data_IF_911178679706
#
_entry.id   IF_911178679706
#
_cell.length_a   1.000
_cell.length_b   1.000
_cell.length_c   1.000
_cell.angle_alpha   90.00
_cell.angle_beta   90.00
_cell.angle_gamma   90.00
#
_symmetry.space_group_name_H-M   'P 1'
#
loop_
_entity.id
_entity.type
_entity.pdbx_description
1 polymer ?
#
# COMPACT_ATOMS: atom_id res chain seq x y z
N UNK A 1 37.87 6.64 32.63
CA UNK A 1 38.47 6.04 31.01
C UNK A 1 39.82 6.64 30.71
N UNK A 2 40.81 6.09 30.55
CA UNK A 2 42.65 6.82 30.73
C UNK A 2 42.30 7.97 29.67
N UNK A 3 42.66 9.07 29.54
CA UNK A 3 42.75 9.86 28.40
C UNK A 3 43.56 10.07 28.37
N UNK A 4 44.84 9.49 28.29
CA UNK A 4 46.10 9.76 27.78
C UNK A 4 46.57 9.44 26.18
N UNK A 5 46.11 10.80 25.45
CA UNK A 5 46.88 10.81 24.26
C UNK A 5 48.35 10.94 24.34
N UNK A 6 48.96 10.79 23.43
CA UNK A 6 49.96 11.42 23.86
C UNK A 6 50.33 13.13 23.00
N UNK A 7 51.36 13.97 23.45
CA UNK A 7 51.38 15.47 23.25
C UNK A 7 51.18 15.57 21.52
N UNK A 8 50.35 16.24 20.99
CA UNK A 8 50.15 16.14 19.50
C UNK A 8 51.16 17.82 19.66
N UNK A 9 52.03 18.12 19.13
CA UNK A 9 52.46 19.11 18.52
C UNK A 9 51.15 20.29 17.83
N UNK A 10 51.48 21.45 17.59
CA UNK A 10 50.52 23.04 17.37
C UNK A 10 50.68 22.39 15.88
N UNK A 11 51.81 21.92 15.24
CA UNK A 11 51.93 21.99 13.78
C UNK A 11 51.71 20.70 12.97
N UNK A 12 51.20 19.98 13.62
CA UNK A 12 50.85 18.10 13.86
C UNK A 12 49.54 18.17 13.68
N UNK A 13 48.94 19.49 14.90
CA UNK A 13 47.48 19.58 14.96
C UNK A 13 45.77 19.31 14.01
N UNK A 14 46.47 19.81 12.79
CA UNK A 14 45.56 19.89 11.77
C UNK A 14 46.55 19.76 10.49
N UNK A 15 45.36 18.85 9.36
CA UNK A 15 45.25 19.03 8.62
C UNK A 15 43.91 19.19 7.41
N UNK A 16 44.63 19.87 6.52
CA UNK A 16 43.78 20.31 5.69
C UNK A 16 43.00 19.06 4.99
N UNK A 17 41.68 18.62 5.26
CA UNK A 17 41.01 17.89 3.79
C UNK A 17 39.68 18.20 3.09
N UNK A 18 39.74 17.59 2.25
CA UNK A 18 38.44 17.95 1.51
C UNK A 18 37.76 16.82 1.07
N UNK A 19 36.69 16.88 1.44
CA UNK A 19 36.00 15.78 0.84
C UNK A 19 34.81 16.13 -0.38
N UNK A 20 34.75 14.90 -0.91
CA UNK A 20 33.73 15.10 -2.00
C UNK A 20 32.31 14.17 -1.51
N UNK A 21 31.45 15.01 -1.51
CA UNK A 21 29.77 14.33 -0.94
C UNK A 21 28.87 14.71 -1.79
N UNK A 22 28.05 14.06 -1.38
CA UNK A 22 26.76 14.23 -2.76
C UNK A 22 25.97 14.99 -2.20
N UNK A 23 25.01 16.07 -2.13
CA UNK A 23 24.15 17.07 -1.61
C UNK A 23 22.42 16.90 -2.23
N UNK A 24 21.74 16.63 -1.83
CA UNK A 24 20.26 17.30 -2.44
C UNK A 24 20.43 18.53 -2.34
N UNK A 25 20.24 18.83 -4.21
CA UNK A 25 20.31 20.34 -4.52
C UNK A 25 18.79 21.44 -3.69
N UNK A 26 17.23 20.41 -3.08
CA UNK A 26 16.40 21.03 -2.49
C UNK A 26 16.41 21.23 -1.40
N UNK A 27 16.77 20.73 -0.12
CA UNK A 27 17.53 20.25 1.29
C UNK A 27 18.61 20.22 1.48
N UNK A 28 19.38 20.04 1.41
CA UNK A 28 21.03 20.49 1.48
C UNK A 28 21.14 18.97 2.12
N UNK A 29 20.80 18.26 2.58
CA UNK A 29 20.58 16.48 3.28
C UNK A 29 21.96 16.29 2.24
N UNK A 30 23.04 16.05 3.06
CA UNK A 30 24.62 14.91 2.94
C UNK A 30 24.36 13.63 3.05
N UNK A 31 25.16 13.24 1.52
CA UNK A 31 24.99 12.46 1.31
C UNK A 31 26.47 11.70 1.29
N UNK A 32 27.15 11.02 2.07
CA UNK A 32 28.77 10.54 1.57
C UNK A 32 28.88 10.14 0.24
N UNK A 33 28.34 8.87 0.71
CA UNK A 33 28.76 7.47 -0.17
C UNK A 33 27.33 7.07 -1.15
N UNK A 34 26.27 7.82 -1.48
CA UNK A 34 25.18 7.32 -1.52
C UNK A 34 24.59 8.52 -2.87
N UNK A 35 25.04 8.75 -3.92
CA UNK A 35 24.95 9.66 -5.08
C UNK A 35 23.32 9.03 -5.35
N UNK A 36 22.60 8.36 -5.04
CA UNK A 36 21.02 7.59 -5.56
C UNK A 36 20.00 7.96 -4.75
N UNK A 37 20.88 8.20 -3.60
CA UNK A 37 19.87 9.19 -2.16
C UNK A 37 19.97 10.16 -2.36
N UNK A 38 21.07 11.05 -2.49
CA UNK A 38 20.87 12.81 -2.99
C UNK A 38 19.81 12.64 -4.10
N UNK A 39 20.25 12.07 -5.33
CA UNK A 39 19.36 12.40 -6.39
C UNK A 39 17.69 11.75 -5.77
N UNK A 40 17.61 11.16 -5.09
CA UNK A 40 16.38 10.57 -4.63
C UNK A 40 15.50 11.24 -3.96
N UNK A 41 16.41 12.31 -3.13
CA UNK A 41 15.74 12.86 -1.79
C UNK A 41 14.75 13.89 -1.83
N UNK A 42 14.49 14.38 -3.05
CA UNK A 42 13.86 15.50 -3.03
C UNK A 42 13.32 15.74 -4.55
N UNK A 43 13.92 14.05 -5.36
CA UNK A 43 13.20 14.33 -6.92
C UNK A 43 11.67 13.50 -6.57
N UNK A 44 10.61 14.46 -7.14
CA UNK A 44 9.48 14.46 -7.81
C UNK A 44 9.18 13.89 -8.85
N UNK A 45 10.11 13.60 -10.01
CA UNK A 45 10.50 13.40 -11.46
C UNK A 45 11.39 11.98 -11.10
N UNK A 46 10.80 10.81 -11.94
CA UNK A 46 11.99 9.90 -11.37
C UNK A 46 11.76 9.05 -12.68
N UNK A 47 13.07 7.91 -13.30
CA UNK A 47 12.71 7.12 -14.21
C UNK A 47 12.06 5.97 -13.65
N UNK A 48 10.86 5.73 -14.85
CA UNK A 48 10.03 4.22 -14.50
C UNK A 48 10.97 2.96 -14.44
N UNK A 49 10.80 2.23 -13.15
CA UNK A 49 12.05 1.23 -12.69
C UNK A 49 11.10 0.24 -13.46
N UNK A 50 10.20 0.11 -14.18
CA UNK A 50 10.14 -0.93 -15.62
C UNK A 50 10.79 -1.11 -16.67
N UNK A 51 12.15 0.00 -16.54
CA UNK A 51 13.12 0.24 -17.87
C UNK A 51 12.20 0.91 -19.35
N UNK A 52 11.01 0.96 -19.50
CA UNK A 52 10.21 1.20 -20.26
C UNK A 52 10.46 2.58 -21.11
N UNK A 53 11.69 3.55 -20.33
CA UNK A 53 11.91 5.06 -20.41
C UNK A 53 10.86 6.14 -20.60
N UNK A 54 9.92 5.87 -19.93
CA UNK A 54 8.70 6.84 -19.30
C UNK A 54 9.38 6.95 -17.90
N UNK A 55 8.18 8.01 -17.42
CA UNK A 55 8.67 8.77 -15.96
C UNK A 55 7.79 8.92 -15.34
N UNK A 56 7.89 8.70 -13.85
CA UNK A 56 7.05 8.28 -12.82
C UNK A 56 6.78 10.22 -12.31
N UNK A 57 5.51 10.19 -12.14
CA UNK A 57 5.62 11.97 -11.54
C UNK A 57 4.75 11.65 -9.78
N UNK A 58 5.26 11.86 -8.70
CA UNK A 58 4.44 11.63 -7.94
C UNK A 58 5.78 11.77 -6.12
N UNK A 59 5.32 11.66 -5.06
CA UNK A 59 5.78 11.48 -3.63
C UNK A 59 6.79 10.34 -4.14
N UNK A 60 7.68 10.54 -3.20
CA UNK A 60 8.90 9.15 -2.67
C UNK A 60 7.84 7.91 -2.53
N UNK A 61 9.00 6.78 -3.43
CA UNK A 61 8.12 5.17 -3.11
C UNK A 61 9.79 4.46 -3.82
N UNK A 62 9.63 3.53 -3.05
CA UNK A 62 10.70 2.19 -3.65
C UNK A 62 10.49 2.18 -5.46
N UNK A 63 9.24 1.98 -5.62
CA UNK A 63 9.09 1.24 -6.76
C UNK A 63 8.48 2.58 -7.94
N UNK A 64 9.53 3.48 -8.40
CA UNK A 64 8.69 4.63 -9.18
C UNK A 64 8.46 3.72 -10.55
N UNK A 65 6.85 3.47 -11.22
CA UNK A 65 6.37 3.38 -12.40
C UNK A 65 5.46 4.05 -12.79
N UNK A 66 5.93 4.51 -14.09
CA UNK A 66 4.71 5.18 -14.61
C UNK A 66 3.34 3.68 -14.98
N UNK A 67 2.45 4.81 -15.29
CA UNK A 67 1.18 4.60 -15.34
C UNK A 67 0.66 2.93 -16.46
N UNK A 68 1.43 3.39 -17.24
CA UNK A 68 1.65 1.57 -18.72
C UNK A 68 2.31 0.58 -17.40
N UNK A 69 3.29 0.82 -16.70
CA UNK A 69 4.19 -0.71 -16.47
C UNK A 69 3.67 -0.67 -14.98
N UNK A 70 2.84 0.21 -14.38
CA UNK A 70 1.92 0.19 -13.18
C UNK A 70 0.79 -0.86 -13.35
N UNK A 71 -0.35 -0.91 -14.78
CA UNK A 71 -1.18 -1.00 -14.71
C UNK A 71 -0.40 -2.72 -15.98
N UNK A 72 0.09 -2.40 -15.80
CA UNK A 72 0.91 -4.01 -17.18
C UNK A 72 1.31 -5.31 -15.60
N UNK A 73 1.83 -4.06 -14.33
CA UNK A 73 2.35 -5.08 -13.74
C UNK A 73 1.13 -5.45 -12.64
N UNK A 74 0.25 -4.96 -12.45
CA UNK A 74 -1.07 -5.35 -11.82
C UNK A 74 -2.06 -5.96 -12.74
N UNK A 75 -2.18 -6.13 -13.94
CA UNK A 75 -2.43 -6.93 -14.83
C UNK A 75 -1.93 -8.64 -14.91
N UNK A 76 -0.88 -8.73 -14.46
CA UNK A 76 0.40 -9.80 -14.65
C UNK A 76 -0.07 -10.38 -12.72
N UNK A 77 -0.07 -9.43 -12.18
CA UNK A 77 -0.41 -9.96 -10.71
C UNK A 77 -2.45 -10.57 -10.36
N UNK A 78 -2.68 -9.66 -10.97
CA UNK A 78 -4.77 -10.39 -10.86
C UNK A 78 -4.38 -11.84 -12.04
N UNK A 79 -3.70 -11.31 -13.70
CA UNK A 79 -4.25 -12.96 -14.14
C UNK A 79 -3.68 -14.10 -13.49
N UNK A 80 -2.63 -13.90 -12.46
CA UNK A 80 -1.90 -15.02 -11.31
C UNK A 80 -2.99 -15.44 -10.47
N UNK A 81 -3.88 -14.67 -10.48
CA UNK A 81 -4.76 -15.25 -9.28
C UNK A 81 -5.51 -16.65 -9.68
N UNK A 82 -5.84 -17.21 -8.97
CA UNK A 82 -6.75 -18.19 -9.35
C UNK A 82 -8.06 -18.32 -9.55
N UNK A 83 -8.43 -18.46 -10.93
CA UNK A 83 -9.70 -18.28 -11.57
C UNK A 83 -11.00 -19.24 -11.32
N UNK A 84 -12.21 -18.50 -10.70
CA UNK A 84 -13.23 -19.35 -10.51
C UNK A 84 -14.56 -18.42 -11.20
N UNK A 85 -15.68 -19.30 -11.30
CA UNK A 85 -16.75 -18.97 -11.66
C UNK A 85 -17.47 -18.25 -10.81
N UNK A 86 -18.22 -17.36 -10.89
CA UNK A 86 -19.22 -16.54 -10.15
C UNK A 86 -20.40 -17.11 -10.38
N UNK A 87 -21.19 -17.44 -8.78
CA UNK A 87 -22.58 -17.31 -9.07
C UNK A 87 -23.54 -16.38 -8.89
N UNK A 88 -23.12 -15.07 -9.13
CA UNK A 88 -24.06 -14.08 -9.07
C UNK A 88 -25.00 -13.28 -8.22
N UNK A 89 -24.20 -14.03 -6.78
CA UNK A 89 -24.95 -13.72 -5.57
C UNK A 89 -23.48 -13.16 -5.03
N UNK A 90 -22.31 -14.33 -4.68
CA UNK A 90 -21.37 -13.89 -3.68
C UNK A 90 -20.52 -12.17 -4.19
N UNK A 91 -20.59 -11.17 -3.07
CA UNK A 91 -20.16 -9.99 -3.35
C UNK A 91 -18.77 -9.90 -4.25
N UNK A 92 -18.36 -9.09 -5.06
CA UNK A 92 -17.37 -8.64 -5.88
C UNK A 92 -16.55 -7.09 -5.38
N UNK A 93 -15.20 -7.42 -5.73
CA UNK A 93 -14.57 -5.94 -5.19
C UNK A 93 -13.71 -5.58 -6.37
N UNK A 94 -13.21 -4.55 -6.79
CA UNK A 94 -11.90 -4.22 -7.76
C UNK A 94 -10.80 -4.85 -6.83
N UNK A 95 -9.85 -5.63 -7.37
CA UNK A 95 -8.57 -6.10 -7.29
C UNK A 95 -7.80 -5.08 -6.53
N UNK A 96 -7.66 -3.97 -6.55
CA UNK A 96 -7.32 -2.75 -5.43
C UNK A 96 -8.09 -2.48 -4.55
N UNK A 97 -9.58 -3.09 -4.59
CA UNK A 97 -10.02 -2.90 -3.02
C UNK A 97 -10.87 -1.49 -2.94
N UNK A 98 -11.08 -0.57 -4.15
CA UNK A 98 -12.16 0.75 -4.12
C UNK A 98 -13.14 0.79 -4.33
N UNK A 99 -13.97 -0.34 -4.73
CA UNK A 99 -15.30 -0.58 -4.84
C UNK A 99 -16.04 -2.07 -4.44
N UNK A 100 -16.85 -2.17 -3.90
CA UNK A 100 -17.61 -3.27 -3.87
C UNK A 100 -19.01 -3.53 -4.72
N UNK A 101 -19.43 -4.31 -5.16
CA UNK A 101 -20.41 -5.05 -5.40
C UNK A 101 -21.16 -6.72 -4.77
N UNK A 102 -22.39 -5.89 -4.99
CA UNK A 102 -23.48 -6.99 -3.86
C UNK A 102 -24.45 -7.96 -4.74
N UNK A 103 -24.28 -7.06 -6.00
CA UNK A 103 -24.69 -7.90 -7.00
C UNK A 103 -24.69 -7.46 -8.70
N UNK A 104 -24.95 -8.36 -9.49
CA UNK A 104 -25.02 -8.12 -10.90
C UNK A 104 -25.68 -6.67 -11.61
N UNK A 105 -25.91 -6.45 -11.30
CA UNK A 105 -26.82 -4.80 -11.60
C UNK A 105 -25.50 -3.79 -11.11
N UNK A 106 -25.08 -3.81 -10.13
CA UNK A 106 -24.45 -2.39 -9.78
C UNK A 106 -22.94 -2.85 -10.38
N UNK A 107 -22.62 -3.74 -10.79
CA UNK A 107 -21.55 -4.22 -12.00
C UNK A 107 -21.70 -3.81 -13.44
N UNK A 108 -22.94 -3.70 -13.73
CA UNK A 108 -23.53 -3.08 -15.16
C UNK A 108 -23.70 -1.66 -14.85
N UNK A 109 -24.36 -1.57 -13.96
CA UNK A 109 -24.80 -0.11 -13.47
C UNK A 109 -23.12 0.85 -13.66
N UNK A 110 -21.93 0.42 -12.92
CA UNK A 110 -20.97 0.99 -13.00
C UNK A 110 -19.97 1.00 -14.23
N UNK A 111 -20.38 0.16 -15.43
CA UNK A 111 -19.74 0.03 -16.57
C UNK A 111 -20.24 0.48 -17.56
N UNK A 112 -22.07 1.13 -17.40
CA UNK A 112 -22.61 1.62 -18.25
C UNK A 112 -22.35 3.24 -17.84
N UNK A 113 -21.86 3.21 -16.04
CA UNK A 113 -21.47 4.69 -16.15
C UNK A 113 -19.77 5.83 -16.45
N UNK A 114 -20.01 4.32 -16.87
CA UNK A 114 -18.04 4.89 -16.96
C UNK A 114 -17.85 4.56 -18.69
N UNK A 115 -17.89 5.46 -19.51
CA UNK A 115 -17.24 5.57 -21.01
C UNK A 115 -16.00 4.82 -20.96
N UNK A 116 -15.77 3.76 -21.90
CA UNK A 116 -15.13 2.91 -22.66
C UNK A 116 -14.21 1.85 -21.36
N UNK A 117 -15.09 1.93 -20.02
CA UNK A 117 -14.66 0.52 -19.44
C UNK A 117 -14.97 -0.69 -20.02
N UNK A 118 -14.27 -1.77 -19.83
CA UNK A 118 -14.93 -2.75 -19.83
C UNK A 118 -14.81 -4.15 -19.07
N UNK A 119 -15.63 -4.95 -18.60
CA UNK A 119 -15.89 -6.09 -17.70
C UNK A 119 -14.28 -6.35 -17.37
N UNK A 120 -13.48 -6.94 -18.62
CA UNK A 120 -12.15 -6.94 -18.35
C UNK A 120 -11.05 -6.06 -17.52
N UNK A 121 -11.49 -4.83 -17.70
CA UNK A 121 -10.67 -3.96 -17.28
C UNK A 121 -11.03 -3.45 -16.09
N UNK A 122 -12.19 -4.26 -15.20
CA UNK A 122 -12.65 -4.02 -13.79
C UNK A 122 -11.95 -4.93 -12.91
N UNK A 123 -10.55 -5.52 -13.11
CA UNK A 123 -10.44 -6.65 -12.36
C UNK A 123 -10.45 -7.44 -11.51
N UNK A 124 -12.25 -7.70 -11.18
CA UNK A 124 -13.31 -7.97 -10.16
C UNK A 124 -12.09 -9.54 -9.54
N UNK A 125 -12.39 -9.24 -8.31
CA UNK A 125 -12.20 -10.51 -7.34
C UNK A 125 -13.31 -10.85 -6.83
N UNK A 126 -13.30 -12.38 -6.26
CA UNK A 126 -14.54 -12.60 -5.10
C UNK A 126 -14.30 -11.57 -3.74
N UNK A 127 -15.16 -11.39 -2.72
CA UNK A 127 -14.91 -11.27 -1.65
C UNK A 127 -15.78 -11.54 -0.62
N UNK A 128 -15.18 -12.12 0.90
CA UNK A 128 -15.55 -12.46 1.66
C UNK A 128 -16.10 -11.32 3.11
N UNK A 129 -17.26 -11.80 3.86
CA UNK A 129 -17.44 -11.06 5.16
C UNK A 129 -16.01 -11.27 6.29
N UNK A 130 -15.49 -10.48 6.38
CA UNK A 130 -14.64 -9.94 7.32
C UNK A 130 -15.16 -9.95 8.74
N UNK A 131 -14.35 -10.55 9.90
CA UNK A 131 -14.41 -9.99 11.16
C UNK A 131 -13.71 -8.53 11.15
N UNK A 132 -14.11 -7.63 12.10
CA UNK A 132 -13.82 -6.53 12.59
C UNK A 132 -12.20 -6.93 13.62
N UNK A 133 -11.46 -6.17 12.74
CA UNK A 133 -10.36 -6.55 13.27
C UNK A 133 -9.97 -6.39 14.43
N UNK A 134 -9.02 -6.89 15.70
CA UNK A 134 -8.94 -6.60 17.02
C UNK A 134 -7.89 -5.82 17.07
N UNK A 135 -8.40 -5.07 18.50
CA UNK A 135 -7.46 -3.49 18.69
C UNK A 135 -6.58 -4.20 19.22
N UNK A 136 -5.24 -3.70 19.50
CA UNK A 136 -3.97 -3.91 20.18
C UNK A 136 -3.57 -2.44 20.70
N UNK A 137 -4.15 -2.46 22.01
CA UNK A 137 -3.47 -0.96 22.70
C UNK A 137 -2.56 -0.70 22.96
N UNK A 138 -1.45 -2.36 23.21
CA UNK A 138 -0.01 -1.91 23.50
C UNK A 138 1.03 -1.32 22.04
N UNK A 139 0.19 -1.91 21.13
CA UNK A 139 1.09 -1.56 19.64
C UNK A 139 0.53 -0.86 19.15
N UNK A 140 -0.83 0.09 19.40
CA UNK A 140 -1.27 1.35 18.66
C UNK A 140 -0.29 2.57 19.78
N UNK A 141 -0.36 2.35 20.53
CA UNK A 141 0.29 3.42 21.91
C UNK A 141 2.04 3.42 21.62
N UNK A 142 2.46 2.19 21.09
CA UNK A 142 3.82 1.94 21.67
C UNK A 142 4.91 3.42 20.78
N UNK A 143 4.64 3.64 19.86
CA UNK A 143 5.42 5.05 19.46
C UNK A 143 5.05 6.51 20.24
N UNK A 144 3.97 6.50 20.87
CA UNK A 144 3.78 7.61 21.87
C UNK A 144 4.41 7.66 23.27
N UNK A 145 4.61 6.09 23.47
CA UNK A 145 4.79 5.86 24.99
C UNK A 145 6.28 5.55 24.68
N UNK A 146 7.23 6.78 25.91
CA UNK A 146 8.52 6.41 26.19
C UNK A 146 9.19 5.06 26.05
N UNK A 147 9.67 4.61 25.66
CA UNK A 147 11.12 3.54 25.17
C UNK A 147 11.05 2.62 26.40
N UNK A 148 11.11 3.31 27.77
CA UNK A 148 11.47 2.13 29.09
C UNK A 148 9.75 2.59 29.58
N UNK A 149 8.87 2.84 29.26
CA UNK A 149 7.49 2.96 30.08
C UNK A 149 6.77 1.58 29.52
N UNK A 150 6.21 0.95 30.22
CA UNK A 150 5.35 0.18 30.01
C UNK A 150 3.42 0.18 30.09
N UNK A 151 2.94 0.64 29.12
CA UNK A 151 1.76 0.41 29.70
C UNK A 151 1.18 -0.63 30.42
N UNK A 152 -0.12 -0.21 31.56
CA UNK A 152 -0.43 -1.29 32.72
C UNK A 152 -1.14 -2.40 31.78
N UNK A 153 -0.58 -3.74 31.93
CA UNK A 153 -1.30 -4.51 31.02
C UNK A 153 -2.58 -4.79 30.98
N UNK A 154 -3.22 -4.69 32.46
CA UNK A 154 -4.54 -4.58 32.62
C UNK A 154 -5.12 -3.92 32.12
N UNK A 155 -4.73 -2.58 31.84
CA UNK A 155 -5.43 -1.22 31.35
C UNK A 155 -6.04 -1.51 29.45
N UNK A 156 -4.59 -2.18 29.01
CA UNK A 156 -4.47 -2.73 27.71
C UNK A 156 -5.83 -3.58 27.20
N UNK A 157 -5.83 -4.43 28.20
CA UNK A 157 -7.07 -5.41 28.18
C UNK A 157 -8.17 -5.25 28.44
N UNK A 158 -8.55 -3.74 29.29
CA UNK A 158 -9.78 -3.70 29.27
C UNK A 158 -10.24 -2.67 28.21
N UNK A 159 -9.62 -2.20 27.31
CA UNK A 159 -9.15 -1.40 26.10
C UNK A 159 -9.78 -2.31 25.14
N UNK A 160 -8.87 -2.93 25.04
CA UNK A 160 -8.85 -4.15 23.71
C UNK A 160 -10.27 -4.39 24.15
N UNK A 161 -10.72 -5.20 24.74
CA UNK A 161 -11.92 -5.52 25.14
C UNK A 161 -13.05 -4.96 24.40
N UNK A 162 -12.94 -3.73 25.35
CA UNK A 162 -13.84 -2.45 24.95
C UNK A 162 -14.58 -2.59 23.33
N UNK A 163 -12.88 -1.79 23.18
CA UNK A 163 -13.17 -1.50 21.22
C UNK A 163 -13.46 -3.02 20.25
N UNK A 164 -12.90 -3.81 21.03
CA UNK A 164 -13.35 -5.26 20.06
C UNK A 164 -15.06 -5.18 20.42
N UNK A 165 -15.69 -5.22 21.29
CA UNK A 165 -17.25 -5.32 21.63
C UNK A 165 -17.54 -4.43 21.32
N UNK A 166 -17.62 -3.40 21.12
CA UNK A 166 -18.03 -2.11 20.25
C UNK A 166 -17.94 -2.30 18.75
N UNK A 167 -16.82 -2.87 18.58
CA UNK A 167 -16.51 -2.70 16.82
C UNK A 167 -17.40 -3.66 16.47
N UNK A 168 -18.12 -4.89 17.54
CA UNK A 168 -18.40 -6.21 16.81
C UNK A 168 -20.01 -5.66 16.73
N UNK A 169 -20.51 -4.92 17.71
CA UNK A 169 -21.71 -4.20 17.67
C UNK A 169 -22.48 -3.66 17.00
N UNK A 170 -21.49 -2.20 16.90
CA UNK A 170 -21.37 -1.11 15.43
C UNK A 170 -21.01 -1.11 14.84
N UNK A 171 -20.02 -1.59 14.33
CA UNK A 171 -19.29 -1.78 12.71
C UNK A 171 -20.73 -2.54 11.93
N UNK A 172 -20.65 -1.81 10.42
CA UNK A 172 -21.22 -2.65 9.29
C UNK A 172 -20.55 -3.97 8.94
N UNK A 173 -21.14 -4.74 8.35
CA UNK A 173 -20.17 -6.08 7.58
C UNK A 173 -18.82 -5.16 7.07
N UNK A 174 -17.86 -6.12 7.32
CA UNK A 174 -16.24 -5.51 6.68
C UNK A 174 -16.69 -6.76 5.61
N UNK A 175 -15.81 -6.54 4.32
CA UNK A 175 -15.89 -7.24 3.47
C UNK A 175 -14.14 -7.35 2.81
N UNK A 176 -13.22 -7.90 3.01
CA UNK A 176 -11.97 -8.22 2.24
C UNK A 176 -11.80 -9.13 0.89
N UNK A 177 -11.32 -8.69 -0.24
CA UNK A 177 -10.84 -9.69 -1.38
C UNK A 177 -10.05 -10.95 -0.47
N UNK A 178 -10.70 -12.11 -0.84
CA UNK A 178 -10.22 -13.42 -1.06
C UNK A 178 -8.93 -13.57 -1.82
N UNK A 179 -8.80 -12.74 -2.90
CA UNK A 179 -7.19 -13.36 -4.09
C UNK A 179 -7.94 -14.12 -4.85
N UNK A 180 -9.06 -14.65 -5.22
CA UNK A 180 -9.90 -15.52 -6.40
C UNK A 180 -9.89 -14.05 -7.57
N UNK A 181 -10.17 -14.31 -8.76
CA UNK A 181 -10.57 -13.72 -9.70
C UNK A 181 -11.38 -14.61 -10.12
N UNK A 182 -12.18 -13.74 -10.67
CA UNK A 182 -13.69 -13.97 -11.69
C UNK A 182 -13.85 -14.04 -12.71
N UNK A 183 -14.05 -15.40 -13.33
CA UNK A 183 -14.34 -15.67 -15.11
C UNK A 183 -15.02 -14.69 -15.57
N UNK A 184 -14.71 -14.00 -16.66
CA UNK A 184 -15.29 -13.68 -17.68
C UNK A 184 -16.54 -14.06 -18.37
N UNK A 185 -16.38 -15.33 -18.35
CA UNK A 185 -17.34 -15.87 -18.57
C UNK A 185 -18.38 -15.95 -18.18
N UNK A 186 -18.05 -16.04 -16.77
CA UNK A 186 -19.52 -16.21 -15.34
C UNK A 186 -19.59 -14.59 -15.33
N UNK A 187 -18.81 -13.82 -15.59
CA UNK A 187 -19.47 -12.41 -15.43
C UNK A 187 -20.30 -11.77 -16.51
N UNK A 188 -19.78 -12.18 -17.85
CA UNK A 188 -20.96 -12.29 -18.75
C UNK A 188 -21.99 -12.80 -18.53
N UNK A 189 -22.63 -13.93 -17.93
CA UNK A 189 -23.49 -14.83 -17.96
C UNK A 189 -24.42 -14.28 -17.44
N UNK A 190 -24.07 -13.70 -16.12
CA UNK A 190 -24.87 -13.20 -14.75
C UNK A 190 -24.98 -11.57 -15.01
N UNK A 191 -23.94 -10.96 -15.54
CA UNK A 191 -24.18 -9.66 -16.27
C UNK A 191 -24.41 -9.49 -17.69
N UNK A 192 -25.49 -10.06 -18.08
CA UNK A 192 -26.19 -9.98 -19.54
C UNK A 192 -26.86 -10.38 -19.32
N UNK A 193 -27.66 -11.26 -18.20
CA UNK A 193 -28.98 -11.70 -18.43
C UNK A 193 -30.41 -10.64 -18.05
N UNK A 194 -30.74 -10.46 -18.55
CA UNK A 194 -31.89 -9.45 -18.51
C UNK A 194 -33.03 -10.27 -17.14
N UNK A 195 -33.30 -9.84 -16.06
CA UNK A 195 -34.33 -10.50 -14.96
C UNK A 195 -35.10 -11.29 -15.68
N UNK A 196 -35.59 -12.52 -15.56
CA UNK A 196 -37.10 -13.49 -16.06
C UNK A 196 -38.11 -12.64 -15.19
N UNK A 197 -38.69 -11.60 -16.16
CA UNK A 197 -40.04 -11.40 -15.38
C UNK A 197 -40.71 -12.66 -14.77
#
# INVERSE_FOLDING_TARGET
>A
MPTDKPPLRYEDAAELRQHTIWTCVRCNRLYPDWEDGARCCCATDRPCAGGCGGRYVGPRTSTPLCDGCRQKRDDERWAKLPEVEWDGETALCGWDGDRFFFDPDEVREYVADHDGLTLEDMRLVLCEKAEPPTFDAADHFSDETPEDWDLDPGACERLDAFVDAWAKENLPDLWHPTGKRVSLQSLREWGCKPEKE
#
